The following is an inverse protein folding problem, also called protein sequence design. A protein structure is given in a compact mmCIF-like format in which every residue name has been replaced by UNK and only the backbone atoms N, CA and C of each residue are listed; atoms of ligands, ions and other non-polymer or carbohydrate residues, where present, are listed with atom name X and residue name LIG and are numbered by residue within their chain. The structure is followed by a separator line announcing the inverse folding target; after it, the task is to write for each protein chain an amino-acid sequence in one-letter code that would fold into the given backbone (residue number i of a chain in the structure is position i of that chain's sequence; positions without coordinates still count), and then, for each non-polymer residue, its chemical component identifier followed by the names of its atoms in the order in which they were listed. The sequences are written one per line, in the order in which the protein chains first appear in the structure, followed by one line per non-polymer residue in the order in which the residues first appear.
data_IF_251016017417
#
_entry.id   IF_251016017417
#
_cell.length_a   1.000
_cell.length_b   1.000
_cell.length_c   1.000
_cell.angle_alpha   90.00
_cell.angle_beta   90.00
_cell.angle_gamma   90.00
#
_symmetry.space_group_name_H-M   'P 1'
#
loop_
_entity.id
_entity.type
_entity.pdbx_description
1 polymer ?
#
# COMPACT_ATOMS: atom_id res chain seq x y z
N UNK A 1 -14.78 13.62 -21.14
CA UNK A 1 -13.83 13.11 -19.70
C UNK A 1 -13.21 11.79 -20.06
N UNK A 2 -12.20 11.52 -19.95
CA UNK A 2 -11.88 10.28 -20.05
C UNK A 2 -12.23 9.46 -18.75
N UNK A 3 -12.79 8.00 -19.53
CA UNK A 3 -13.21 7.04 -18.49
C UNK A 3 -12.23 6.92 -17.44
N UNK A 4 -11.30 7.07 -16.84
CA UNK A 4 -10.39 6.34 -16.07
C UNK A 4 -10.59 5.28 -15.20
N UNK A 5 -10.73 4.38 -15.93
CA UNK A 5 -10.67 2.98 -15.04
C UNK A 5 -9.85 2.34 -14.43
N UNK A 6 -9.14 2.41 -13.21
CA UNK A 6 -8.07 1.91 -12.48
C UNK A 6 -7.85 0.00 -12.79
N UNK A 7 -7.18 -0.34 -13.63
CA UNK A 7 -6.74 -1.31 -13.70
C UNK A 7 -6.04 -2.29 -13.03
N UNK A 8 -6.46 -3.35 -12.17
CA UNK A 8 -5.12 -4.13 -11.50
C UNK A 8 -4.64 -5.15 -12.14
N UNK A 9 -3.24 -5.72 -12.67
CA UNK A 9 -2.71 -7.09 -12.90
C UNK A 9 -2.05 -8.08 -12.43
N UNK A 10 -2.97 -9.25 -12.44
CA UNK A 10 -2.45 -10.02 -11.78
C UNK A 10 -1.37 -11.11 -12.22
N UNK A 11 -0.26 -11.35 -12.17
CA UNK A 11 0.25 -12.34 -12.80
C UNK A 11 0.32 -13.88 -11.92
N UNK A 12 -0.10 -14.56 -12.69
CA UNK A 12 -0.37 -15.60 -12.55
C UNK A 12 0.63 -16.76 -12.09
N UNK A 13 1.09 -17.68 -11.50
CA UNK A 13 2.49 -18.47 -11.66
C UNK A 13 2.70 -18.87 -12.96
N UNK A 14 1.90 -19.36 -13.87
CA UNK A 14 1.79 -19.79 -15.27
C UNK A 14 2.35 -18.71 -16.01
N UNK A 15 2.40 -17.26 -15.63
CA UNK A 15 2.50 -16.04 -16.45
C UNK A 15 1.58 -15.42 -16.73
N UNK A 16 0.27 -16.11 -17.10
CA UNK A 16 -1.19 -15.60 -17.47
C UNK A 16 -1.54 -14.21 -16.72
N UNK A 17 -1.85 -13.27 -17.44
CA UNK A 17 -2.10 -11.80 -16.64
C UNK A 17 -3.40 -12.09 -16.57
N UNK A 18 -4.28 -11.90 -15.84
CA UNK A 18 -5.51 -11.84 -15.17
C UNK A 18 -5.72 -10.02 -15.30
N UNK A 19 -6.29 -9.42 -15.90
CA UNK A 19 -7.17 -7.75 -16.11
C UNK A 19 -8.23 -7.68 -15.11
N UNK A 20 -8.10 -7.36 -14.30
CA UNK A 20 -9.39 -7.17 -12.90
C UNK A 20 -9.41 -5.42 -12.27
N UNK A 21 -10.90 -5.02 -12.90
CA UNK A 21 -11.17 -3.94 -11.99
C UNK A 21 -10.29 -3.55 -10.53
N UNK A 22 -9.65 -2.68 -10.74
CA UNK A 22 -8.81 -1.93 -9.24
C UNK A 22 -9.62 -1.72 -8.44
N UNK A 23 -10.84 -1.91 -8.03
CA UNK A 23 -11.67 -1.50 -6.97
C UNK A 23 -12.20 -2.84 -6.01
N UNK A 24 -11.59 -2.72 -4.62
CA UNK A 24 -11.09 -3.33 -3.66
C UNK A 24 -12.32 -2.69 -2.78
N UNK A 25 -13.39 -4.17 -2.57
CA UNK A 25 -14.35 -4.01 -1.03
C UNK A 25 -13.31 -3.25 -0.21
N UNK A 26 -14.85 -2.43 1.23
CA UNK A 26 -13.96 -2.74 2.08
C UNK A 26 -14.04 -3.47 2.78
N UNK A 27 -13.20 -4.25 3.82
CA UNK A 27 -13.02 -5.52 4.33
C UNK A 27 -13.96 -5.19 5.38
N UNK A 28 -15.00 -6.51 5.76
CA UNK A 28 -15.88 -7.00 6.41
C UNK A 28 -15.20 -6.95 8.34
N UNK A 29 -16.31 -6.69 8.85
CA UNK A 29 -15.58 -6.78 10.46
C UNK A 29 -14.81 -7.95 10.39
N UNK A 30 -14.61 -8.79 10.54
CA UNK A 30 -13.91 -10.06 10.83
C UNK A 30 -12.79 -10.11 9.85
N UNK A 31 -12.71 -9.64 9.09
CA UNK A 31 -11.04 -9.28 7.98
C UNK A 31 -10.74 -7.78 8.92
N UNK A 32 -11.06 -7.22 9.16
CA UNK A 32 -10.03 -6.09 9.91
C UNK A 32 -9.59 -6.63 10.85
N UNK A 33 -9.99 -7.82 11.94
CA UNK A 33 -9.25 -8.31 12.59
C UNK A 33 -7.87 -8.66 12.80
N UNK A 34 -7.53 -8.87 11.02
CA UNK A 34 -6.19 -9.81 10.82
C UNK A 34 -5.26 -8.48 10.03
N UNK A 35 -5.89 -7.60 9.71
CA UNK A 35 -5.70 -6.59 8.87
C UNK A 35 -4.62 -5.56 9.74
N UNK A 36 -3.56 -6.07 9.75
CA UNK A 36 -2.18 -5.08 10.70
C UNK A 36 -1.52 -4.36 9.66
N UNK A 37 -1.50 -3.01 9.91
CA UNK A 37 -0.48 -2.07 8.84
C UNK A 37 0.75 -2.47 9.60
N UNK A 38 1.89 -2.63 8.24
CA UNK A 38 3.39 -3.46 8.45
C UNK A 38 4.12 -1.94 8.97
N UNK A 39 4.55 -2.04 10.12
CA UNK A 39 5.51 -0.81 10.84
C UNK A 39 6.77 -1.21 11.31
N UNK A 40 7.86 -0.62 10.43
CA UNK A 40 9.35 -0.70 10.59
C UNK A 40 10.19 0.03 11.54
N UNK A 41 10.93 -0.07 12.35
CA UNK A 41 11.97 0.95 12.54
C UNK A 41 13.21 1.18 11.93
N UNK A 42 12.92 2.46 11.21
CA UNK A 42 14.48 3.20 10.95
C UNK A 42 14.66 4.77 10.84
N UNK A 43 16.06 5.01 10.56
CA UNK A 43 16.48 6.26 10.76
C UNK A 43 16.36 7.35 9.74
N UNK A 44 16.25 8.38 9.57
CA UNK A 44 16.19 9.38 8.55
C UNK A 44 16.97 10.80 9.06
N UNK A 45 18.10 10.86 8.30
CA UNK A 45 18.75 11.96 9.14
C UNK A 45 19.24 11.75 9.98
N UNK A 46 20.04 10.67 10.66
CA UNK A 46 20.30 10.20 11.72
C UNK A 46 19.44 10.49 13.21
N UNK A 47 17.73 10.18 12.88
CA UNK A 47 17.08 10.87 13.83
C UNK A 47 16.03 9.36 13.63
N UNK A 48 15.90 8.36 14.70
CA UNK A 48 15.37 7.53 15.06
C UNK A 48 13.97 7.38 15.04
N UNK A 49 12.98 6.75 13.42
CA UNK A 49 11.92 6.67 13.14
C UNK A 49 11.15 5.56 13.94
N UNK A 50 10.51 5.12 15.11
CA UNK A 50 9.76 4.25 15.53
C UNK A 50 9.14 3.55 14.69
N UNK A 51 7.91 4.15 13.62
CA UNK A 51 6.79 3.83 13.00
C UNK A 51 6.75 4.31 11.76
N UNK A 52 7.66 3.73 10.89
CA UNK A 52 7.44 3.46 9.16
C UNK A 52 6.16 2.45 8.91
N UNK A 53 5.67 3.18 8.16
CA UNK A 53 4.25 2.54 7.35
C UNK A 53 5.42 1.69 5.67
N UNK A 54 4.93 0.57 5.84
CA UNK A 54 5.82 -0.05 4.34
C UNK A 54 4.17 -0.25 4.05
N UNK A 55 4.07 0.57 2.78
CA UNK A 55 3.14 0.60 1.85
C UNK A 55 3.37 0.41 0.08
N UNK A 56 3.14 -0.84 -0.17
CA UNK A 56 3.64 -1.26 -1.07
C UNK A 56 2.42 -0.51 -2.88
N UNK A 57 1.56 -0.08 -1.61
CA UNK A 57 0.78 1.15 -2.78
C UNK A 57 1.46 2.64 -3.26
N UNK A 58 2.12 3.12 -2.36
CA UNK A 58 2.74 4.17 -2.53
C UNK A 58 4.50 4.59 -3.42
N UNK A 59 4.48 5.53 -4.37
CA UNK A 59 5.74 5.67 -5.61
C UNK A 59 6.49 6.33 -4.69
N UNK A 60 6.36 7.06 -3.70
CA UNK A 60 7.25 7.92 -3.30
C UNK A 60 7.30 8.04 -1.58
N UNK A 61 8.34 8.09 -1.25
CA UNK A 61 8.11 8.76 1.04
C UNK A 61 7.91 9.48 0.80
N UNK A 62 7.14 9.52 1.98
CA UNK A 62 5.99 10.78 2.79
C UNK A 62 6.15 10.72 4.26
N UNK A 63 7.16 12.12 4.18
CA UNK A 63 7.35 12.43 5.73
C UNK A 63 6.94 13.48 6.07
N UNK A 64 6.03 13.38 7.52
CA UNK A 64 5.08 14.78 7.92
C UNK A 64 6.39 16.14 8.49
N UNK A 65 5.93 17.35 7.97
CA UNK A 65 6.96 18.51 8.28
C UNK A 65 7.45 18.74 9.54
N UNK A 66 6.78 18.22 10.38
CA UNK A 66 7.30 18.32 11.53
C UNK A 66 8.81 17.70 12.19
N UNK A 67 8.31 16.28 11.30
CA UNK A 67 9.91 15.39 11.25
C UNK A 67 10.86 15.89 10.65
N UNK A 68 10.85 16.93 9.67
CA UNK A 68 11.94 17.60 9.23
C UNK A 68 12.77 18.35 9.97
#
# INVERSE_FOLDING_TARGET
MADNKPMCYYVMENGCIEEQHAMFERPNLGMKSHLKALFIRSKVNNIGVNKVLVDGGAVVNIMPHYML
#
